data_IF_008944838427
#
_entry.id   IF_008944838427
#
_cell.length_a   1.000
_cell.length_b   1.000
_cell.length_c   1.000
_cell.angle_alpha   90.00
_cell.angle_beta   90.00
_cell.angle_gamma   90.00
#
_symmetry.space_group_name_H-M   'P 1'
#
loop_
_entity.id
_entity.type
_entity.pdbx_description
1 polymer ?
#
# COMPACT_ATOMS: atom_id res chain seq x y z
N UNK A 1 -16.32 -23.38 10.48
CA UNK A 1 -15.90 -21.94 9.88
C UNK A 1 -15.29 -21.81 8.40
N UNK A 2 -15.92 -21.30 7.33
CA UNK A 2 -15.23 -21.05 6.11
C UNK A 2 -14.16 -20.36 6.91
N UNK A 3 -13.07 -20.72 6.16
CA UNK A 3 -11.73 -19.72 6.39
C UNK A 3 -11.72 -18.87 5.24
N UNK A 4 -11.19 -16.90 5.44
CA UNK A 4 -11.60 -15.78 4.48
C UNK A 4 -10.51 -16.04 3.59
N UNK A 5 -11.29 -15.64 2.31
CA UNK A 5 -10.69 -15.25 0.91
C UNK A 5 -9.68 -14.66 1.39
N UNK A 6 -8.46 -14.64 0.27
CA UNK A 6 -7.92 -13.51 -0.20
C UNK A 6 -8.13 -12.17 -0.18
N UNK A 7 -9.16 -11.71 -1.13
CA UNK A 7 -9.87 -10.53 -0.66
C UNK A 7 -10.62 -9.93 -0.22
N UNK A 8 -11.06 -10.85 0.89
CA UNK A 8 -11.59 -10.41 2.27
C UNK A 8 -10.57 -9.79 3.00
N UNK A 9 -9.36 -10.77 3.02
CA UNK A 9 -8.07 -9.95 4.07
C UNK A 9 -7.89 -8.45 3.32
N UNK A 10 -7.79 -8.23 2.11
CA UNK A 10 -7.55 -7.48 1.30
C UNK A 10 -8.36 -6.16 1.67
N UNK A 11 -9.87 -6.02 1.79
CA UNK A 11 -10.86 -5.61 1.77
C UNK A 11 -10.81 -4.93 2.97
N UNK A 12 -10.06 -5.25 4.14
CA UNK A 12 -9.93 -5.42 5.27
C UNK A 12 -8.92 -4.01 5.71
N UNK A 13 -8.05 -4.26 5.03
CA UNK A 13 -7.29 -3.06 5.04
C UNK A 13 -7.50 -2.03 5.27
N UNK A 14 -8.14 -1.04 3.87
CA UNK A 14 -8.74 0.02 3.08
C UNK A 14 -9.47 0.94 4.87
N UNK A 15 -10.39 -0.44 5.34
CA UNK A 15 -11.61 0.81 6.70
C UNK A 15 -10.44 0.83 8.37
N UNK A 16 -9.32 -0.29 8.09
CA UNK A 16 -8.56 0.30 9.26
C UNK A 16 -7.76 1.34 9.13
N UNK A 17 -7.13 1.18 8.09
CA UNK A 17 -6.41 2.33 7.46
C UNK A 17 -6.88 3.61 7.41
N UNK A 18 -8.31 4.24 6.88
CA UNK A 18 -9.01 5.00 7.04
C UNK A 18 -9.45 5.36 8.40
N UNK A 19 -9.58 4.19 9.42
CA UNK A 19 -9.80 4.84 10.49
C UNK A 19 -8.38 4.89 11.53
N UNK A 20 -7.56 5.27 10.91
CA UNK A 20 -6.63 5.23 11.68
C UNK A 20 -5.88 4.30 12.59
N UNK A 21 -6.75 3.02 12.56
CA UNK A 21 -6.32 1.49 13.56
C UNK A 21 -5.07 0.58 13.17
N UNK A 22 -3.87 1.79 12.90
CA UNK A 22 -2.71 1.33 12.30
C UNK A 22 -2.15 -0.12 13.27
N UNK A 23 -2.68 -0.27 14.22
CA UNK A 23 -2.14 -1.55 15.08
C UNK A 23 -2.99 -2.70 14.47
N UNK A 24 -3.97 -2.17 14.07
CA UNK A 24 -5.19 -3.61 13.89
C UNK A 24 -4.72 -4.01 12.30
N UNK A 25 -4.70 -2.98 11.41
CA UNK A 25 -4.09 -2.74 9.74
C UNK A 25 -2.92 -3.80 9.77
N UNK A 26 -1.61 -3.70 10.62
CA UNK A 26 -0.63 -4.27 10.94
C UNK A 26 -0.81 -5.62 11.54
N UNK A 27 -1.68 -5.65 11.84
CA UNK A 27 -1.86 -7.49 12.37
C UNK A 27 -2.31 -8.53 11.06
N UNK A 28 -2.90 -7.58 9.54
CA UNK A 28 -3.36 -8.11 8.86
C UNK A 28 -1.86 -8.71 7.94
N UNK A 29 -0.74 -8.35 7.99
CA UNK A 29 0.75 -8.94 7.61
C UNK A 29 1.33 -9.87 8.76
N UNK A 30 1.76 -10.41 7.61
CA UNK A 30 2.97 -11.45 7.60
C UNK A 30 4.35 -10.64 8.81
N UNK A 31 4.69 -11.22 9.44
CA UNK A 31 5.51 -10.84 10.37
C UNK A 31 6.96 -10.10 9.16
N UNK A 32 7.27 -10.92 7.89
CA UNK A 32 7.76 -10.34 7.08
C UNK A 32 6.98 -10.20 5.62
N UNK A 33 7.05 -8.60 5.08
CA UNK A 33 6.27 -8.29 3.69
C UNK A 33 7.95 -8.13 2.83
N UNK A 34 7.54 -8.51 1.78
CA UNK A 34 8.23 -7.75 0.60
C UNK A 34 7.99 -6.31 0.11
N UNK A 35 7.68 -5.51 0.90
CA UNK A 35 7.67 -4.15 0.48
C UNK A 35 8.20 -2.65 -0.57
N UNK A 36 7.57 -3.05 -1.30
CA UNK A 36 8.10 -1.96 -3.09
C UNK A 36 6.86 -0.76 -3.35
N UNK A 37 8.14 0.50 -3.60
CA UNK A 37 7.33 1.41 -3.83
C UNK A 37 8.29 1.74 -5.12
N UNK A 38 7.85 1.87 -6.48
CA UNK A 38 8.92 2.16 -7.36
C UNK A 38 9.72 3.68 -7.36
N UNK A 39 10.77 3.78 -6.77
CA UNK A 39 11.17 5.42 -6.41
C UNK A 39 11.24 6.82 -7.30
N UNK A 40 10.73 7.30 -7.12
CA UNK A 40 10.74 8.78 -7.60
C UNK A 40 12.85 9.60 -7.02
N UNK A 41 13.59 9.70 -7.70
CA UNK A 41 14.65 9.87 -7.10
C UNK A 41 14.65 11.43 -6.43
N UNK A 42 15.14 11.31 -5.57
CA UNK A 42 15.67 12.31 -4.54
C UNK A 42 14.46 13.15 -3.64
N UNK A 43 13.65 12.79 -2.54
CA UNK A 43 12.89 13.60 -1.81
C UNK A 43 13.02 13.44 -0.62
N UNK A 44 13.18 14.03 0.49
CA UNK A 44 13.13 14.04 1.83
C UNK A 44 11.48 15.40 2.38
N UNK A 45 10.65 15.32 1.89
CA UNK A 45 9.05 16.10 2.22
C UNK A 45 8.48 15.90 1.70
N UNK A 46 7.91 14.97 0.82
CA UNK A 46 7.04 14.67 -0.56
C UNK A 46 5.65 15.37 -0.33
N UNK A 47 5.52 17.09 -0.72
CA UNK A 47 4.19 17.24 -0.64
C UNK A 47 3.04 16.30 -1.25
N UNK A 48 1.68 16.57 -0.65
CA UNK A 48 0.17 16.06 -1.47
C UNK A 48 0.14 16.48 -2.72
N UNK A 49 -0.11 15.05 -3.27
CA UNK A 49 -0.25 14.62 -4.41
C UNK A 49 -1.47 13.54 -4.86
N UNK A 50 -2.63 14.15 -5.38
CA UNK A 50 -3.65 13.12 -6.20
C UNK A 50 -3.78 12.51 -6.83
N UNK A 51 -3.45 11.25 -6.81
CA UNK A 51 -2.60 10.62 -8.02
C UNK A 51 -3.46 9.18 -7.79
N UNK A 52 -4.02 8.36 -8.83
CA UNK A 52 -3.97 7.23 -9.29
C UNK A 52 -2.97 6.33 -8.54
N UNK A 53 -3.46 5.23 -8.00
CA UNK A 53 -2.59 4.03 -7.51
C UNK A 53 -2.86 2.72 -7.79
N UNK A 54 -2.44 1.73 -7.89
CA UNK A 54 -2.97 0.57 -8.04
C UNK A 54 -1.95 -0.55 -7.33
N UNK A 55 -2.28 -1.32 -6.13
CA UNK A 55 -2.26 -2.20 -5.27
C UNK A 55 -2.22 -3.55 -5.67
N UNK A 56 -0.85 -4.56 -5.76
CA UNK A 56 -0.58 -6.27 -5.81
C UNK A 56 -0.32 -6.41 -4.69
N UNK A 57 -1.15 -7.10 -4.34
CA UNK A 57 -0.67 -7.98 -2.74
C UNK A 57 -1.09 -9.49 -3.15
N UNK A 58 0.22 -10.29 -2.38
CA UNK A 58 0.04 -11.79 -2.40
C UNK A 58 -0.62 -12.00 -0.99
N UNK A 59 -2.51 -13.14 -0.87
CA UNK A 59 -2.21 -13.38 0.36
C UNK A 59 -1.96 -14.84 0.44
N UNK A 60 -0.83 -15.43 1.75
CA UNK A 60 -0.94 -16.70 2.27
C UNK A 60 -1.50 -17.16 3.38
N UNK A 61 -1.90 -17.79 3.76
CA UNK A 61 -2.53 -18.26 5.10
C UNK A 61 -2.74 -17.31 6.13
N UNK A 62 -4.14 -16.48 4.96
CA UNK A 62 -4.53 -15.49 5.59
C UNK A 62 -4.13 -14.05 6.11
N UNK A 63 -2.43 -13.99 5.69
CA UNK A 63 -1.85 -12.92 5.78
C UNK A 63 -1.21 -12.37 4.18
N UNK A 64 -1.11 -11.16 4.86
CA UNK A 64 -0.56 -10.44 3.01
C UNK A 64 1.42 -10.46 3.40
N UNK A 65 1.58 -11.23 2.32
CA UNK A 65 3.49 -11.21 2.36
C UNK A 65 3.53 -10.74 1.97
N UNK A 66 3.07 -10.03 0.34
CA UNK A 66 3.46 -9.07 -0.74
C UNK A 66 2.98 -7.69 -0.59
N UNK A 67 3.43 -6.28 -0.67
CA UNK A 67 2.76 -5.28 -0.92
C UNK A 67 3.45 -4.76 -1.97
N UNK A 68 2.82 -4.57 -2.91
CA UNK A 68 3.42 -3.51 -4.39
C UNK A 68 2.22 -2.74 -4.77
N UNK A 69 3.11 -1.22 -4.33
CA UNK A 69 2.17 -0.35 -4.86
C UNK A 69 2.54 0.42 -6.31
N UNK A 70 1.92 0.46 -7.24
CA UNK A 70 2.15 1.01 -8.06
C UNK A 70 1.58 2.59 -8.26
N UNK A 71 2.42 3.58 -7.94
CA UNK A 71 2.42 4.89 -8.05
C UNK A 71 2.56 5.40 -9.89
N UNK A 72 1.87 6.73 -10.28
CA UNK A 72 2.52 6.95 -11.38
C UNK A 72 3.34 8.53 -10.83
N UNK A 73 4.45 7.61 -11.41
CA UNK A 73 6.07 8.27 -10.99
C UNK A 73 6.04 9.58 -12.14
N UNK A 74 5.66 9.21 -13.59
CA UNK A 74 5.34 10.75 -14.09
C UNK A 74 4.53 12.00 -13.39
N UNK A 75 3.42 11.37 -12.67
CA UNK A 75 2.38 12.72 -12.01
C UNK A 75 3.34 13.28 -10.73
N UNK A 76 3.75 12.02 -9.91
CA UNK A 76 5.21 13.05 -8.85
C UNK A 76 5.66 13.64 -9.30
N UNK A 77 6.56 13.27 -10.40
CA UNK A 77 8.04 13.86 -11.04
C UNK A 77 7.63 15.12 -11.60
N UNK A 78 6.17 15.46 -12.29
CA UNK A 78 5.50 16.65 -12.56
C UNK A 78 5.13 17.62 -11.34
N UNK A 79 4.61 17.06 -10.48
CA UNK A 79 4.08 18.02 -9.35
C UNK A 79 5.64 18.72 -8.31
N UNK A 80 6.83 18.24 -8.82
CA UNK A 80 7.96 18.68 -8.00
C UNK A 80 8.92 19.40 -9.07
N UNK A 81 8.91 18.82 -10.19
CA UNK A 81 10.26 19.22 -10.92
C UNK A 81 9.54 20.41 -12.43
N UNK A 82 8.21 20.23 -12.43
CA UNK A 82 7.79 21.36 -13.03
C UNK A 82 7.80 22.40 -12.37
N UNK A 83 8.42 23.76 -12.46
CA UNK A 83 8.45 24.87 -12.27
C UNK A 83 7.12 25.95 -12.88
#
# INVERSE_FOLDING_TARGET
MTAESPAQTVQRLFPLLADGKSAEAAALFADSVSFSIPHPPGIPWVRDIDTAFALHTTVRDGRITRYHLHEDSYAVAKAYFDD
#
